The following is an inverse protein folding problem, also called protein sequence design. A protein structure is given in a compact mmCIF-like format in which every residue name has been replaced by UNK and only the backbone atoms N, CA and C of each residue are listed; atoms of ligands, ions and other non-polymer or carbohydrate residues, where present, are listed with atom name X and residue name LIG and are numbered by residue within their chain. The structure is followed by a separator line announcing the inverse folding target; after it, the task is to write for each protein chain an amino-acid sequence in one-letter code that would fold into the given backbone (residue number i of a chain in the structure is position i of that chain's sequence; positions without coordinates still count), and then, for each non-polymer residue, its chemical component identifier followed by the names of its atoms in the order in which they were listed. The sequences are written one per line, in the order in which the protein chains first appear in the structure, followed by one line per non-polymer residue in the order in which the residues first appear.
data_IF_879425409170
#
_entry.id   IF_879425409170
#
_cell.length_a   1.000
_cell.length_b   1.000
_cell.length_c   1.000
_cell.angle_alpha   90.00
_cell.angle_beta   90.00
_cell.angle_gamma   90.00
#
_symmetry.space_group_name_H-M   'P 1'
#
loop_
_entity.id
_entity.type
_entity.pdbx_description
1 polymer ?
#
# COMPACT_ATOMS: atom_id res chain seq x y z
N UNK A 1 32.10 1.41 -8.51
CA UNK A 1 32.42 2.32 -9.56
C UNK A 1 31.15 3.19 -8.84
N UNK A 2 31.72 4.38 -8.44
CA UNK A 2 31.09 5.67 -7.68
C UNK A 2 30.59 6.30 -8.87
N UNK A 3 29.17 6.45 -9.71
CA UNK A 3 28.60 7.00 -10.51
C UNK A 3 28.29 8.33 -10.00
N UNK A 4 28.61 9.11 -10.42
CA UNK A 4 28.86 11.02 -10.18
C UNK A 4 27.66 11.14 -10.69
N UNK A 5 25.94 11.14 -9.88
CA UNK A 5 24.60 11.45 -10.40
C UNK A 5 24.73 12.59 -11.31
N UNK A 6 24.82 12.61 -12.67
CA UNK A 6 24.77 13.57 -14.26
C UNK A 6 23.50 14.18 -14.24
N UNK A 7 22.25 13.41 -13.69
CA UNK A 7 20.95 13.57 -13.92
C UNK A 7 20.01 14.11 -12.61
N UNK A 8 19.08 14.65 -12.51
CA UNK A 8 18.33 14.73 -11.45
C UNK A 8 17.52 13.69 -11.22
N UNK A 9 17.88 13.41 -9.70
CA UNK A 9 17.24 12.22 -9.73
C UNK A 9 15.74 11.64 -9.50
N UNK A 10 14.88 13.02 -9.38
CA UNK A 10 13.47 12.99 -9.07
C UNK A 10 12.82 12.67 -10.61
N UNK A 11 13.81 13.17 -11.84
CA UNK A 11 13.38 12.91 -13.18
C UNK A 11 13.80 11.08 -13.63
N UNK A 12 15.31 11.09 -12.86
CA UNK A 12 15.44 9.38 -12.93
C UNK A 12 14.33 8.29 -12.28
N UNK A 13 13.42 9.03 -11.00
CA UNK A 13 12.54 8.02 -10.37
C UNK A 13 11.01 8.09 -10.86
N UNK A 14 10.71 8.81 -11.50
CA UNK A 14 9.23 9.01 -12.40
C UNK A 14 9.55 8.50 -13.86
N UNK A 15 11.06 8.07 -14.49
CA UNK A 15 11.14 7.82 -15.54
C UNK A 15 10.30 6.24 -15.85
N UNK A 16 9.54 6.22 -16.68
CA UNK A 16 8.72 4.90 -17.44
C UNK A 16 10.06 3.93 -17.58
N UNK A 17 11.29 4.49 -17.93
CA UNK A 17 12.42 3.12 -18.45
C UNK A 17 13.23 2.35 -17.07
N UNK A 18 12.88 1.67 -17.34
CA UNK A 18 13.81 0.31 -16.20
C UNK A 18 15.59 0.83 -15.93
N UNK A 19 15.77 1.51 -17.08
CA UNK A 19 17.05 1.54 -16.89
C UNK A 19 17.65 2.80 -15.81
N UNK A 20 16.77 3.94 -16.33
CA UNK A 20 16.34 4.84 -15.44
C UNK A 20 16.07 4.99 -13.94
N UNK A 21 15.01 3.99 -13.61
CA UNK A 21 15.42 3.70 -12.12
C UNK A 21 16.17 3.14 -11.29
N UNK A 22 16.69 2.44 -12.48
CA UNK A 22 17.82 1.67 -12.31
C UNK A 22 19.20 2.77 -11.71
N UNK A 23 19.15 3.13 -12.35
CA UNK A 23 20.37 4.88 -12.50
C UNK A 23 20.14 5.42 -10.54
N UNK A 24 18.85 6.01 -10.98
CA UNK A 24 18.34 6.72 -9.52
C UNK A 24 18.74 5.98 -8.38
N UNK A 25 18.99 4.63 -7.94
CA UNK A 25 19.43 4.29 -7.22
C UNK A 25 20.79 4.18 -6.64
N UNK A 26 21.59 4.27 -7.73
CA UNK A 26 23.08 4.54 -7.96
C UNK A 26 23.40 5.98 -7.80
N UNK A 27 22.39 7.26 -7.66
CA UNK A 27 23.04 8.47 -7.32
C UNK A 27 23.10 8.49 -5.79
N UNK A 28 22.62 7.94 -4.98
CA UNK A 28 23.16 7.64 -3.31
C UNK A 28 24.27 6.96 -2.74
N UNK A 29 24.98 7.68 -1.80
CA UNK A 29 25.62 6.20 -1.54
C UNK A 29 25.47 4.89 -0.82
N UNK A 30 24.58 5.88 0.47
CA UNK A 30 23.96 5.45 1.47
C UNK A 30 22.21 5.73 1.51
N UNK A 31 21.71 4.47 2.62
CA UNK A 31 20.17 4.95 2.83
C UNK A 31 19.71 6.22 3.32
N UNK A 32 20.54 6.93 3.84
CA UNK A 32 19.73 8.21 4.78
C UNK A 32 19.94 8.96 3.84
N UNK A 33 20.82 8.78 2.61
CA UNK A 33 20.71 10.61 1.66
C UNK A 33 19.53 9.96 0.54
N UNK A 34 19.17 8.73 0.48
CA UNK A 34 17.75 8.29 0.02
C UNK A 34 16.79 8.74 0.69
N UNK A 35 16.74 8.15 2.02
CA UNK A 35 15.69 8.64 3.04
C UNK A 35 15.54 10.43 3.04
N UNK A 36 16.63 11.20 2.79
CA UNK A 36 16.69 12.54 2.75
C UNK A 36 16.18 13.14 1.63
N UNK A 37 16.25 12.39 0.41
CA UNK A 37 15.87 12.48 -0.44
C UNK A 37 14.93 12.50 -0.45
N UNK A 38 13.85 11.37 -0.36
CA UNK A 38 12.59 10.98 -0.46
C UNK A 38 12.04 11.78 0.12
N UNK A 39 12.54 12.44 1.75
CA UNK A 39 11.79 13.37 2.81
C UNK A 39 11.50 14.29 2.17
N UNK A 40 12.79 14.88 1.08
CA UNK A 40 12.75 16.67 0.48
C UNK A 40 11.73 16.74 -0.47
N UNK A 41 10.89 15.62 -0.93
CA UNK A 41 10.02 15.74 -2.18
C UNK A 41 9.33 16.45 -1.69
N UNK A 42 8.42 17.55 -2.78
CA UNK A 42 7.16 17.66 -2.72
C UNK A 42 5.87 16.50 -2.81
N UNK A 43 4.82 17.02 -2.20
CA UNK A 43 3.77 16.04 -1.80
C UNK A 43 2.61 16.17 -2.48
N UNK A 44 2.18 15.39 -3.51
CA UNK A 44 0.91 15.38 -4.15
C UNK A 44 -0.06 15.73 -3.01
N UNK A 45 -1.02 17.22 -3.88
CA UNK A 45 -2.48 16.79 -2.92
C UNK A 45 -3.21 16.09 -2.58
N UNK A 46 -3.90 15.84 -1.85
CA UNK A 46 -4.60 14.89 -0.99
C UNK A 46 -6.05 15.76 -1.00
N UNK A 47 -6.70 15.31 -1.36
CA UNK A 47 -7.86 15.54 -1.28
C UNK A 47 -9.42 14.11 -0.50
N UNK A 48 -9.61 15.04 0.51
CA UNK A 48 -10.65 13.48 1.13
C UNK A 48 -12.32 13.96 1.12
N UNK A 49 -12.66 12.69 0.59
CA UNK A 49 -13.71 12.17 0.10
C UNK A 49 -14.78 11.01 1.36
N UNK A 50 -15.57 11.79 2.13
CA UNK A 50 -16.01 10.73 2.94
C UNK A 50 -17.61 10.48 2.63
N UNK A 51 -17.99 9.01 2.63
CA UNK A 51 -19.20 8.29 2.57
C UNK A 51 -19.57 7.91 3.77
N UNK A 52 -20.97 8.26 4.51
CA UNK A 52 -21.43 7.94 5.32
C UNK A 52 -22.27 6.89 5.41
N UNK A 53 -21.68 5.96 6.64
CA UNK A 53 -22.60 4.63 6.34
C UNK A 53 -21.84 3.71 8.32
N UNK A 54 -22.47 2.08 8.18
CA UNK A 54 -21.74 2.14 9.29
C UNK A 54 -19.96 2.34 10.02
N UNK A 55 -19.83 3.10 11.02
CA UNK A 55 -18.37 3.41 11.49
C UNK A 55 -17.87 2.47 12.46
N UNK A 56 -18.49 0.89 12.48
CA UNK A 56 -17.39 0.19 13.11
C UNK A 56 -16.44 -0.80 12.06
N UNK A 57 -16.71 -0.83 11.10
CA UNK A 57 -15.56 -0.28 9.86
C UNK A 57 -15.54 0.48 8.96
N UNK A 58 -14.52 0.98 8.97
CA UNK A 58 -13.68 1.69 7.98
C UNK A 58 -13.35 1.47 6.84
N UNK A 59 -14.15 1.71 5.83
CA UNK A 59 -13.00 1.67 4.51
C UNK A 59 -12.43 2.69 4.04
N UNK A 60 -10.50 3.24 4.09
CA UNK A 60 -10.35 3.56 3.60
C UNK A 60 -9.37 3.12 2.23
N UNK A 61 -9.53 3.74 0.93
CA UNK A 61 -9.33 3.72 -0.31
C UNK A 61 -8.46 4.79 -1.00
N UNK A 62 -7.65 4.42 -1.10
CA UNK A 62 -6.73 5.37 -2.17
C UNK A 62 -7.08 5.40 -3.64
N UNK A 63 -7.35 6.55 -3.92
CA UNK A 63 -7.92 6.84 -5.53
C UNK A 63 -6.82 7.54 -6.25
N UNK A 64 -6.35 7.44 -7.65
CA UNK A 64 -6.25 8.48 -8.30
C UNK A 64 -7.29 9.59 -8.51
N UNK A 65 -8.55 9.06 -8.58
CA UNK A 65 -9.88 10.10 -9.13
C UNK A 65 -11.54 9.36 -8.51
N UNK A 66 -12.09 9.74 -7.34
CA UNK A 66 -13.10 9.69 -6.94
C UNK A 66 -14.07 9.38 -7.43
N UNK A 67 -14.04 10.05 -9.40
CA UNK A 67 -15.46 9.56 -10.48
C UNK A 67 -14.71 8.72 -10.85
N UNK A 68 -13.45 7.96 -10.87
CA UNK A 68 -13.49 6.84 -12.07
C UNK A 68 -14.57 5.85 -11.83
N UNK A 69 -14.68 4.62 -12.82
CA UNK A 69 -15.19 3.75 -12.94
C UNK A 69 -15.02 3.03 -12.24
N UNK A 70 -13.76 2.47 -11.78
CA UNK A 70 -13.38 1.38 -10.31
C UNK A 70 -14.09 1.51 -9.10
N UNK A 71 -13.46 2.98 -8.65
CA UNK A 71 -13.56 3.85 -7.52
C UNK A 71 -15.53 3.92 -7.19
N UNK A 72 -16.10 3.67 -8.59
CA UNK A 72 -17.37 3.63 -8.70
C UNK A 72 -18.38 2.51 -8.35
N UNK A 73 -17.58 1.21 -8.76
CA UNK A 73 -17.72 0.27 -9.23
C UNK A 73 -17.20 -0.60 -7.60
N UNK A 74 -16.41 -0.19 -6.83
CA UNK A 74 -16.21 -0.65 -5.40
C UNK A 74 -17.28 0.05 -4.55
N UNK A 75 -17.26 1.23 -4.41
CA UNK A 75 -18.19 1.64 -3.40
C UNK A 75 -19.59 0.98 -3.84
N UNK A 76 -20.16 0.99 -5.17
CA UNK A 76 -21.89 0.16 -5.12
C UNK A 76 -21.55 -1.11 -3.89
N UNK A 77 -20.36 -2.31 -3.98
CA UNK A 77 -19.92 -3.32 -2.94
C UNK A 77 -20.00 -2.71 -1.46
N UNK A 78 -19.72 -1.91 -1.35
CA UNK A 78 -19.34 -1.17 0.07
C UNK A 78 -20.32 0.14 0.69
N UNK A 79 -21.50 -0.04 -0.44
CA UNK A 79 -22.05 1.21 0.18
C UNK A 79 -22.86 1.30 1.58
N UNK A 80 -22.95 0.19 2.05
CA UNK A 80 -23.45 -0.01 3.29
C UNK A 80 -22.46 0.64 4.96
N UNK A 81 -21.02 0.89 4.16
CA UNK A 81 -19.73 1.13 5.59
C UNK A 81 -19.47 2.51 5.32
N UNK A 82 -18.99 3.12 6.69
CA UNK A 82 -18.06 4.38 6.51
C UNK A 82 -17.00 4.42 5.52
N UNK A 83 -16.79 5.11 4.30
CA UNK A 83 -15.68 5.03 3.30
C UNK A 83 -15.15 6.68 3.39
N UNK A 84 -13.36 6.28 3.48
CA UNK A 84 -12.93 8.03 3.50
C UNK A 84 -12.07 7.63 1.99
N UNK A 85 -12.43 7.84 0.77
CA UNK A 85 -11.61 7.98 -0.65
C UNK A 85 -10.59 9.04 0.23
N UNK A 86 -9.20 8.82 -0.31
CA UNK A 86 -8.08 9.43 -0.34
C UNK A 86 -7.75 9.82 -1.73
N UNK A 87 -8.10 10.62 -2.55
CA UNK A 87 -7.63 11.24 -3.69
C UNK A 87 -6.57 11.65 -3.75
N UNK A 88 -5.63 11.05 -4.69
CA UNK A 88 -4.19 12.06 -4.60
C UNK A 88 -3.36 11.26 -5.91
N UNK A 89 -2.90 12.43 -7.34
CA UNK A 89 -2.25 11.85 -8.28
C UNK A 89 -1.10 12.50 -8.82
N UNK A 90 -0.30 12.56 -9.83
CA UNK A 90 0.21 13.03 -10.13
C UNK A 90 2.06 12.74 -10.36
N UNK A 91 3.10 13.37 -10.06
CA UNK A 91 4.12 12.81 -9.88
C UNK A 91 4.43 12.52 -8.85
N UNK A 92 4.11 12.79 -7.62
CA UNK A 92 4.75 13.29 -6.15
C UNK A 92 3.72 12.07 -5.59
N UNK A 93 2.73 11.21 -6.33
CA UNK A 93 2.34 10.59 -5.53
C UNK A 93 2.75 9.50 -4.91
N UNK A 94 1.66 9.63 -3.60
CA UNK A 94 2.61 8.66 -2.75
C UNK A 94 1.48 7.59 -2.38
N UNK A 95 1.31 6.19 -2.23
CA UNK A 95 0.11 5.46 -2.02
C UNK A 95 0.22 5.88 -0.45
N UNK A 96 1.31 5.14 0.61
CA UNK A 96 1.31 5.42 1.66
C UNK A 96 0.98 6.65 2.51
N UNK A 97 1.28 7.30 1.89
CA UNK A 97 1.31 8.83 2.46
C UNK A 97 -0.57 9.27 2.58
N UNK A 98 -0.82 8.47 1.59
CA UNK A 98 -2.90 8.54 1.29
C UNK A 98 -3.24 7.55 2.13
N UNK A 99 -2.71 6.62 2.50
CA UNK A 99 -3.13 5.31 3.59
C UNK A 99 -3.57 6.09 4.60
N UNK A 100 -1.79 6.69 5.25
CA UNK A 100 -1.87 7.35 6.40
C UNK A 100 -2.79 8.41 6.31
N UNK A 101 -2.63 9.30 5.74
CA UNK A 101 -4.01 10.22 6.05
C UNK A 101 -5.78 9.62 6.28
N UNK A 102 -5.87 8.80 5.50
CA UNK A 102 -7.43 8.26 5.77
C UNK A 102 -7.30 7.29 6.42
N UNK A 103 -6.49 6.30 7.36
CA UNK A 103 -6.04 5.97 8.40
C UNK A 103 -6.52 6.76 10.04
N UNK A 104 -5.51 8.21 9.88
CA UNK A 104 -5.79 9.29 10.84
C UNK A 104 -6.75 9.75 11.04
N UNK A 105 -7.92 9.63 9.60
CA UNK A 105 -9.37 10.66 9.42
C UNK A 105 -10.43 9.06 10.13
N UNK A 106 -10.22 8.15 10.13
CA UNK A 106 -10.79 6.66 10.25
C UNK A 106 -10.73 6.42 11.99
N UNK A 107 -10.10 6.93 12.53
CA UNK A 107 -9.69 6.70 13.79
C UNK A 107 -10.23 7.96 14.60
N UNK A 108 -10.97 8.82 14.06
CA UNK A 108 -11.83 9.66 14.68
C UNK A 108 -13.30 9.13 15.15
N UNK A 109 -13.64 7.83 14.25
CA UNK A 109 -15.21 7.00 14.09
C UNK A 109 -14.87 5.88 15.49
N UNK A 110 -13.22 5.81 16.02
CA UNK A 110 -12.96 4.82 16.81
C UNK A 110 -13.51 3.33 15.98
N UNK A 111 -13.05 2.97 14.78
CA UNK A 111 -14.04 1.62 14.59
C UNK A 111 -12.60 0.67 15.07
N UNK A 112 -13.92 -0.55 14.91
CA UNK A 112 -13.42 -1.79 15.65
C UNK A 112 -12.07 -2.47 14.28
N UNK A 113 -12.21 -1.89 13.02
CA UNK A 113 -11.91 -2.64 11.98
C UNK A 113 -11.44 -1.23 11.12
N UNK A 114 -10.27 -1.28 10.57
CA UNK A 114 -9.78 -0.36 9.14
C UNK A 114 -9.49 -1.01 8.24
N UNK A 115 -10.09 -1.38 7.04
CA UNK A 115 -9.96 -1.56 6.02
C UNK A 115 -9.10 -0.94 4.71
N UNK A 116 -7.86 -0.87 4.52
CA UNK A 116 -7.12 -0.30 3.49
C UNK A 116 -7.35 -1.39 2.23
N UNK A 117 -7.83 -0.99 1.39
CA UNK A 117 -8.32 -1.67 -0.30
C UNK A 117 -7.87 -0.33 -1.35
N UNK A 118 -7.26 -0.89 -2.38
CA UNK A 118 -7.31 -0.58 -3.64
C UNK A 118 -8.48 -0.04 -4.54
N UNK A 119 -8.86 1.14 -5.36
CA UNK A 119 -9.81 0.91 -5.63
C UNK A 119 -10.29 0.44 -6.92
N UNK A 120 -9.43 -0.55 -7.85
CA UNK A 120 -9.39 -1.70 -8.71
C UNK A 120 -9.94 -2.96 -8.19
N UNK A 121 -9.93 -3.20 -6.71
CA UNK A 121 -10.87 -4.33 -6.40
C UNK A 121 -12.03 -4.31 -6.67
N UNK A 122 -12.54 -5.51 -7.14
CA UNK A 122 -13.98 -6.69 -7.09
C UNK A 122 -14.06 -7.60 -6.57
N UNK A 123 -15.55 -7.25 -5.54
CA UNK A 123 -15.90 -8.07 -4.72
C UNK A 123 -16.62 -8.70 -5.07
N UNK A 124 -16.73 -10.15 -5.58
CA UNK A 124 -17.63 -10.69 -6.14
C UNK A 124 -19.04 -11.66 -4.93
N UNK A 125 -18.04 -11.86 -3.60
CA UNK A 125 -18.88 -12.59 -2.90
C UNK A 125 -19.62 -11.50 -1.87
N UNK A 126 -20.26 -11.88 -0.72
CA UNK A 126 -20.83 -11.05 -0.02
C UNK A 126 -20.02 -10.92 1.18
N UNK A 127 -19.92 -9.05 1.57
CA UNK A 127 -19.15 -8.69 1.76
C UNK A 127 -19.12 -8.95 3.12
N UNK A 128 -20.52 -8.92 3.65
CA UNK A 128 -20.51 -9.52 4.70
C UNK A 128 -19.93 -10.70 5.70
N UNK A 129 -19.78 -11.31 4.96
CA UNK A 129 -18.59 -12.74 5.64
C UNK A 129 -17.30 -12.13 5.81
N UNK A 130 -17.25 -11.13 5.22
CA UNK A 130 -15.74 -11.18 5.79
C UNK A 130 -15.74 -9.65 6.92
N UNK A 131 -17.21 -9.53 7.21
CA UNK A 131 -17.37 -8.35 8.17
C UNK A 131 -17.23 -9.68 9.07
N UNK A 132 -18.32 -9.97 9.09
CA UNK A 132 -18.99 -10.62 10.29
C UNK A 132 -17.45 -12.23 10.28
N UNK A 133 -16.51 -12.20 9.83
CA UNK A 133 -15.16 -12.83 10.12
C UNK A 133 -14.31 -12.28 10.82
N UNK A 134 -13.99 -10.55 10.47
CA UNK A 134 -13.56 -9.99 11.33
C UNK A 134 -13.63 -9.66 12.61
N UNK A 135 -15.08 -9.33 12.69
CA UNK A 135 -15.61 -8.54 13.79
C UNK A 135 -15.50 -10.21 14.89
N UNK A 136 -15.23 -11.16 14.46
CA UNK A 136 -15.47 -12.38 15.27
C UNK A 136 -13.54 -12.72 16.12
N UNK A 137 -12.66 -11.31 15.46
CA UNK A 137 -11.12 -12.20 15.59
C UNK A 137 -11.25 -10.93 16.67
N UNK A 138 -10.65 -11.55 18.13
CA UNK A 138 -9.93 -10.95 19.07
C UNK A 138 -8.81 -10.03 18.74
N UNK A 139 -9.33 -8.50 18.34
CA UNK A 139 -8.45 -7.48 18.09
C UNK A 139 -7.29 -7.55 19.09
N UNK A 140 -7.32 -7.91 20.87
CA UNK A 140 -6.26 -7.77 21.81
C UNK A 140 -5.63 -8.80 21.21
N UNK A 141 -5.24 -9.94 20.22
CA UNK A 141 -4.26 -10.75 20.25
C UNK A 141 -3.85 -10.66 18.61
N UNK A 142 -4.47 -9.74 17.81
CA UNK A 142 -3.88 -9.28 16.96
C UNK A 142 -4.02 -7.90 15.72
N UNK A 143 -3.14 -7.28 15.95
CA UNK A 143 -2.98 -5.95 15.28
C UNK A 143 -3.10 -5.54 14.26
N UNK A 144 -2.90 -6.71 12.92
CA UNK A 144 -2.95 -6.30 11.40
C UNK A 144 -3.67 -7.55 10.89
N UNK A 145 -4.43 -7.77 10.09
CA UNK A 145 -4.27 -8.83 8.96
C UNK A 145 -4.05 -8.14 7.29
N UNK A 146 -3.86 -9.59 6.97
CA UNK A 146 -3.65 -8.95 5.18
C UNK A 146 -4.37 -9.79 4.18
N UNK A 147 -4.92 -9.64 3.19
CA UNK A 147 -5.68 -9.85 2.43
C UNK A 147 -4.56 -10.76 1.56
N UNK A 148 -4.49 -11.66 1.59
CA UNK A 148 -3.52 -12.65 0.16
C UNK A 148 -4.42 -14.04 -0.10
N UNK A 149 -4.07 -13.53 -1.67
CA UNK A 149 -4.69 -14.60 -2.72
C UNK A 149 -4.98 -14.28 -4.03
N UNK A 150 -5.38 -14.89 -4.89
CA UNK A 150 -5.48 -14.94 -6.61
C UNK A 150 -6.81 -14.70 -6.80
N UNK A 151 -6.84 -14.65 -8.07
CA UNK A 151 -7.99 -13.81 -9.15
C UNK A 151 -9.31 -15.31 -8.40
N UNK A 152 -9.13 -15.94 -7.81
CA UNK A 152 -10.35 -17.19 -7.28
C UNK A 152 -10.12 -17.18 -6.08
N UNK A 153 -9.16 -16.87 -4.94
CA UNK A 153 -9.12 -16.91 -3.63
C UNK A 153 -8.67 -15.92 -2.95
N UNK A 154 -9.19 -15.22 -2.15
CA UNK A 154 -9.13 -14.38 -1.24
C UNK A 154 -9.35 -14.88 0.45
N UNK A 155 -7.50 -15.20 0.98
CA UNK A 155 -7.75 -15.33 2.18
C UNK A 155 -6.73 -14.27 3.18
N UNK A 156 -6.84 -14.43 4.61
CA UNK A 156 -7.09 -13.57 5.26
C UNK A 156 -5.66 -14.57 6.20
N UNK A 157 -4.53 -13.73 6.39
CA UNK A 157 -3.51 -14.17 6.42
C UNK A 157 -3.01 -13.33 7.37
N UNK A 158 -2.26 -13.90 8.56
CA UNK A 158 -0.94 -13.20 9.58
C UNK A 158 0.31 -12.99 9.47
N UNK A 159 0.88 -11.85 9.84
CA UNK A 159 2.01 -11.30 9.69
C UNK A 159 2.93 -12.56 10.60
N UNK A 160 3.96 -13.27 9.96
CA UNK A 160 4.99 -13.76 11.18
C UNK A 160 6.69 -13.37 10.31
N UNK A 161 7.59 -13.97 11.17
CA UNK A 161 9.10 -13.09 10.82
C UNK A 161 9.72 -14.13 10.42
N UNK A 162 9.17 -15.37 9.33
CA UNK A 162 10.26 -16.42 9.42
C UNK A 162 9.59 -16.61 7.40
N UNK A 163 10.73 -16.22 7.00
CA UNK A 163 11.10 -17.17 5.02
C UNK A 163 11.99 -16.43 4.64
N UNK A 164 13.07 -16.78 4.27
CA UNK A 164 13.99 -16.81 3.04
C UNK A 164 14.73 -18.25 2.27
N UNK A 165 14.13 -18.38 1.36
CA UNK A 165 14.76 -19.31 0.13
C UNK A 165 14.81 -19.33 -1.48
N UNK A 166 13.67 -18.66 -1.87
CA UNK A 166 12.95 -18.86 -3.35
C UNK A 166 13.02 -18.53 -4.32
N UNK A 167 13.93 -17.56 -4.20
CA UNK A 167 13.76 -15.96 -5.42
C UNK A 167 14.85 -15.67 -5.63
N UNK A 168 15.93 -16.34 -5.98
CA UNK A 168 17.58 -16.10 -6.07
C UNK A 168 17.57 -15.95 -7.86
N UNK A 169 17.29 -16.18 -8.75
CA UNK A 169 17.56 -16.16 -10.12
C UNK A 169 17.00 -15.32 -10.90
N UNK A 170 15.46 -14.97 -10.64
CA UNK A 170 15.41 -13.63 -11.70
C UNK A 170 14.99 -12.10 -10.98
N UNK A 171 15.94 -11.88 -10.09
CA UNK A 171 15.97 -10.60 -9.89
C UNK A 171 17.04 -10.24 -8.90
N UNK A 172 18.27 -10.44 -10.11
CA UNK A 172 19.74 -9.87 -9.90
C UNK A 172 19.70 -8.34 -9.00
N UNK A 173 19.19 -7.95 -10.46
CA UNK A 173 19.26 -6.11 -9.96
C UNK A 173 18.76 -5.39 -8.71
N UNK A 174 17.67 -6.41 -8.36
CA UNK A 174 16.84 -5.75 -7.10
C UNK A 174 17.79 -6.88 -5.89
N UNK A 175 18.28 -7.33 -5.65
CA UNK A 175 19.37 -7.89 -4.42
C UNK A 175 20.60 -7.40 -4.60
N UNK A 176 21.26 -6.37 -5.96
CA UNK A 176 22.08 -5.50 -5.94
C UNK A 176 21.97 -4.36 -5.31
N UNK A 177 20.85 -4.33 -5.24
CA UNK A 177 20.01 -2.85 -4.75
C UNK A 177 19.95 -2.84 -3.50
N UNK A 178 19.24 -4.20 -2.87
CA UNK A 178 19.32 -4.62 -1.18
C UNK A 178 20.31 -4.41 -0.59
N UNK A 179 20.96 -5.42 -1.32
CA UNK A 179 22.87 -5.65 -0.42
C UNK A 179 23.03 -4.27 -0.41
N UNK A 180 23.35 -2.98 -1.73
CA UNK A 180 24.00 -1.82 -1.83
C UNK A 180 23.14 -1.04 -0.69
N UNK A 181 21.82 -0.89 0.01
CA UNK A 181 21.39 -0.49 0.92
C UNK A 181 21.24 -1.07 2.41
N UNK A 182 22.20 -2.95 2.22
CA UNK A 182 22.16 -3.42 3.73
C UNK A 182 20.40 -3.69 4.29
N UNK A 183 19.32 -4.14 3.03
CA UNK A 183 18.03 -4.01 3.83
C UNK A 183 17.69 -5.02 3.55
N UNK A 184 17.16 -4.92 4.84
CA UNK A 184 16.60 -6.79 5.31
C UNK A 184 15.02 -6.63 4.68
N UNK A 185 14.89 -7.72 4.14
CA UNK A 185 13.46 -8.21 3.45
C UNK A 185 12.49 -9.32 4.08
N UNK A 186 11.49 -9.14 3.70
CA UNK A 186 10.43 -9.89 4.68
C UNK A 186 9.62 -10.55 3.68
N UNK A 187 9.62 -11.98 3.95
CA UNK A 187 8.81 -12.79 2.89
C UNK A 187 7.14 -12.87 4.17
N UNK A 188 6.21 -13.53 3.39
CA UNK A 188 5.12 -13.65 4.21
C UNK A 188 4.83 -15.04 4.15
N UNK A 189 4.38 -15.35 5.33
CA UNK A 189 4.23 -17.15 5.70
C UNK A 189 2.97 -17.25 5.28
N UNK A 190 1.76 -18.03 4.21
CA UNK A 190 0.82 -18.39 4.47
C UNK A 190 0.11 -18.82 5.91
N UNK A 191 -0.06 -18.86 6.55
CA UNK A 191 -1.22 -19.19 7.50
C UNK A 191 -2.13 -19.16 7.64
N UNK A 192 -3.09 -20.38 7.25
CA UNK A 192 -4.74 -20.18 7.04
C UNK A 192 -5.59 -20.16 8.76
N UNK A 193 -6.29 -19.11 8.57
CA UNK A 193 -7.21 -19.31 9.72
C UNK A 193 -7.70 -20.30 9.86
#
# INVERSE_FOLDING_TARGET
MQVDCKEDPDDLYTSDNINDIIKFYYCFNDVNELIKWSRSRPSAEINIVEKEGDSEIVFVVPTPDVKDKLTSNLLKSIKSFHTILVESKGRYFNYARSVNKGVEISLKYNPKWIIITNNDIIIRDDIKQLISKLLNIDNKRFNSIIGAGGPHKFNLCRFTFLSNLLLLSKYKQKFAILKKFNTKFYIYQYKFF
#
